data_IF_715213351881
#
_entry.id   IF_715213351881
#
_cell.length_a   1.000
_cell.length_b   1.000
_cell.length_c   1.000
_cell.angle_alpha   90.00
_cell.angle_beta   90.00
_cell.angle_gamma   90.00
#
_symmetry.space_group_name_H-M   'P 1'
#
loop_
_entity.id
_entity.type
_entity.pdbx_description
1 polymer ?
#
# COMPACT_ATOMS: atom_id res chain seq x y z
N UNK A 1 22.69 15.03 -9.54
CA UNK A 1 22.06 14.07 -8.59
C UNK A 1 20.39 13.38 -9.51
N UNK A 2 20.73 12.05 -9.84
CA UNK A 2 19.82 11.51 -9.98
C UNK A 2 19.11 10.48 -9.17
N UNK A 3 17.55 10.71 -8.48
CA UNK A 3 16.99 9.94 -7.71
C UNK A 3 16.79 8.54 -8.41
N UNK A 4 17.61 7.50 -7.51
CA UNK A 4 16.91 6.19 -7.96
C UNK A 4 15.31 5.39 -7.36
N UNK A 5 15.57 5.80 -6.51
CA UNK A 5 14.53 5.39 -5.05
C UNK A 5 13.48 6.60 -4.31
N UNK A 6 12.84 6.21 -3.76
CA UNK A 6 11.98 7.09 -3.05
C UNK A 6 11.46 6.44 -2.16
N UNK A 7 11.69 6.61 -0.99
CA UNK A 7 11.09 5.78 0.11
C UNK A 7 10.37 6.61 0.73
N UNK A 8 8.88 6.77 1.12
CA UNK A 8 8.38 7.18 1.93
C UNK A 8 7.96 6.18 3.45
N UNK A 9 7.75 6.99 4.41
CA UNK A 9 7.41 5.79 5.23
C UNK A 9 6.54 6.56 6.25
N UNK A 10 5.24 5.57 6.35
CA UNK A 10 4.24 6.16 6.63
C UNK A 10 3.50 7.64 6.46
N UNK A 11 3.64 8.32 5.06
CA UNK A 11 3.26 9.30 4.38
C UNK A 11 2.24 9.73 4.62
N UNK A 12 0.63 9.39 5.67
CA UNK A 12 -0.21 9.47 5.37
C UNK A 12 -0.87 9.68 7.00
N UNK A 13 -0.04 9.30 7.95
CA UNK A 13 -0.25 8.74 9.39
C UNK A 13 -1.04 9.80 9.99
N UNK A 14 -0.96 11.27 9.45
CA UNK A 14 -0.92 12.39 10.43
C UNK A 14 -2.54 13.42 9.59
N UNK A 15 -2.57 12.76 8.88
CA UNK A 15 -3.72 13.12 7.50
C UNK A 15 -5.31 12.72 7.62
N UNK A 16 -6.01 13.73 7.99
CA UNK A 16 -7.65 13.47 7.84
C UNK A 16 -7.76 12.25 6.50
N UNK A 17 -8.86 12.02 6.33
CA UNK A 17 -9.36 11.33 5.32
C UNK A 17 -8.87 12.36 3.48
N UNK A 18 -9.23 13.62 3.77
CA UNK A 18 -9.59 14.21 2.50
C UNK A 18 -8.02 14.49 2.55
N UNK A 19 -7.13 14.68 3.62
CA UNK A 19 -5.64 15.24 3.02
C UNK A 19 -4.80 14.03 2.52
N UNK A 20 -5.64 12.91 3.62
CA UNK A 20 -5.39 11.16 2.95
C UNK A 20 -4.93 11.09 1.35
N UNK A 21 -6.34 11.53 0.92
CA UNK A 21 -6.80 11.21 -0.25
C UNK A 21 -5.71 11.72 -1.49
N UNK A 22 -5.95 13.22 -1.03
CA UNK A 22 -5.17 13.92 -2.13
C UNK A 22 -3.72 14.00 -2.28
N UNK A 23 -2.57 13.31 -0.79
CA UNK A 23 -1.39 12.81 -1.03
C UNK A 23 -1.67 11.75 -1.49
N UNK A 24 -2.82 10.81 -1.73
CA UNK A 24 -2.35 9.74 -2.26
C UNK A 24 -2.63 9.58 -3.94
N UNK A 25 -3.07 10.53 -4.66
CA UNK A 25 -3.23 11.41 -5.94
C UNK A 25 -2.11 11.82 -6.15
N UNK A 26 -1.45 12.15 -5.30
CA UNK A 26 -0.10 13.21 -5.52
C UNK A 26 0.97 12.06 -5.92
N UNK A 27 0.72 11.21 -5.16
CA UNK A 27 2.00 9.62 -5.21
C UNK A 27 1.63 9.24 -6.26
N UNK A 28 0.38 8.79 -6.48
CA UNK A 28 -0.20 7.93 -7.76
C UNK A 28 0.18 8.83 -9.33
N UNK A 29 0.37 10.09 -8.93
CA UNK A 29 0.35 10.64 -10.40
C UNK A 29 1.70 11.15 -10.69
N UNK A 30 2.76 11.22 -9.24
CA UNK A 30 3.95 11.12 -9.37
C UNK A 30 4.82 9.79 -9.79
N UNK A 31 4.53 8.11 -9.79
CA UNK A 31 4.75 7.49 -9.51
C UNK A 31 4.59 6.84 -10.75
N UNK A 32 3.45 7.75 -11.41
CA UNK A 32 2.98 6.74 -13.45
C UNK A 32 3.51 7.84 -14.36
N UNK A 33 4.86 8.89 -13.76
CA UNK A 33 5.52 9.35 -14.95
C UNK A 33 6.69 8.30 -15.37
N UNK A 34 7.03 8.22 -15.97
CA UNK A 34 8.08 7.23 -16.87
C UNK A 34 9.54 7.91 -16.27
N UNK A 35 9.61 9.10 -15.95
CA UNK A 35 10.83 9.13 -15.77
C UNK A 35 11.09 9.17 -13.91
N UNK A 36 10.40 8.86 -13.35
CA UNK A 36 9.98 8.87 -11.95
C UNK A 36 10.85 7.59 -11.25
N UNK A 37 11.43 8.02 -10.60
CA UNK A 37 12.24 6.80 -9.30
C UNK A 37 11.12 5.70 -8.90
N UNK A 38 11.98 4.59 -8.58
CA UNK A 38 10.94 3.10 -7.86
C UNK A 38 10.64 3.90 -7.12
N UNK A 39 9.45 3.69 -6.66
CA UNK A 39 8.26 4.57 -5.00
C UNK A 39 8.32 2.98 -4.09
N UNK A 40 8.90 3.40 -2.63
CA UNK A 40 8.30 2.49 -1.85
C UNK A 40 7.54 3.33 -0.71
N UNK A 41 6.63 2.80 -0.23
CA UNK A 41 5.60 3.24 0.46
C UNK A 41 5.53 2.35 1.62
N UNK A 42 6.12 2.94 3.10
CA UNK A 42 5.78 2.13 4.29
C UNK A 42 4.22 2.38 4.84
N UNK A 43 3.43 1.35 4.98
CA UNK A 43 2.19 1.81 5.86
C UNK A 43 1.47 0.69 6.69
N UNK A 44 0.73 0.78 7.46
CA UNK A 44 0.21 -0.28 8.24
C UNK A 44 -1.20 -0.58 7.66
N UNK A 45 -1.88 0.47 6.91
CA UNK A 45 -3.42 0.44 6.53
C UNK A 45 -3.54 0.50 4.83
N UNK A 46 -4.09 -0.50 4.14
CA UNK A 46 -4.41 -1.43 3.55
C UNK A 46 -4.82 0.03 2.14
N UNK A 47 -5.75 0.68 3.40
CA UNK A 47 -6.35 1.97 2.12
C UNK A 47 -5.56 3.30 1.70
N UNK A 48 -4.02 2.90 2.48
CA UNK A 48 -3.45 3.88 2.03
C UNK A 48 -2.51 3.63 0.83
N UNK A 49 -2.76 2.82 0.59
CA UNK A 49 -2.25 2.17 -1.22
C UNK A 49 -2.53 2.93 -1.80
N UNK A 50 -1.50 3.62 -2.69
CA UNK A 50 -1.88 4.58 -3.97
C UNK A 50 -1.78 3.19 -5.00
N UNK A 51 -3.40 3.41 -6.19
CA UNK A 51 -3.94 2.89 -7.05
C UNK A 51 -2.62 3.11 -7.81
N UNK A 52 -2.44 2.04 -8.46
CA UNK A 52 -1.64 1.91 -9.54
C UNK A 52 0.14 1.28 -9.00
N UNK A 53 -0.07 0.73 -7.66
CA UNK A 53 1.05 0.27 -6.54
C UNK A 53 0.75 -1.02 -7.65
N UNK A 54 2.34 -1.68 -7.94
CA UNK A 54 2.31 -3.10 -8.93
C UNK A 54 2.51 -4.20 -7.73
N UNK A 55 3.49 -4.04 -6.77
CA UNK A 55 4.12 -4.72 -5.55
C UNK A 55 4.24 -4.63 -4.31
N UNK A 56 3.84 -6.15 -3.74
CA UNK A 56 3.75 -5.28 -2.43
C UNK A 56 4.82 -6.37 -1.37
N UNK A 57 4.99 -6.23 0.11
CA UNK A 57 5.53 -6.86 0.88
C UNK A 57 4.91 -6.76 2.18
N UNK A 58 4.52 -7.75 2.21
CA UNK A 58 3.63 -7.87 3.69
C UNK A 58 4.66 -8.90 4.89
N UNK A 59 4.62 -7.85 5.96
CA UNK A 59 5.18 -8.41 7.01
C UNK A 59 4.48 -8.55 8.49
N UNK A 60 4.78 -9.44 8.96
CA UNK A 60 4.68 -9.84 10.47
C UNK A 60 5.59 -10.02 11.57
N UNK A 61 5.66 -9.69 12.91
CA UNK A 61 7.26 -9.64 13.58
C UNK A 61 8.16 -9.96 13.08
N UNK A 62 8.41 -9.16 12.07
CA UNK A 62 9.67 -9.16 11.24
C UNK A 62 9.70 -10.24 10.25
N UNK A 63 9.07 -11.08 10.28
CA UNK A 63 8.72 -11.83 8.66
C UNK A 63 7.65 -11.22 7.16
N UNK A 64 8.13 -11.99 6.49
CA UNK A 64 7.43 -11.99 5.05
C UNK A 64 6.29 -12.65 5.61
N UNK A 65 5.78 -12.75 5.30
CA UNK A 65 4.29 -13.48 4.86
C UNK A 65 3.69 -13.57 3.70
N UNK A 66 3.83 -12.56 3.01
CA UNK A 66 3.44 -12.88 1.66
C UNK A 66 4.74 -11.54 0.88
N UNK A 67 4.97 -11.93 -0.78
CA UNK A 67 5.27 -10.91 -1.48
C UNK A 67 5.31 -11.22 -3.19
N UNK A 68 5.24 -9.93 -3.43
CA UNK A 68 5.04 -10.26 -5.38
C UNK A 68 3.90 -9.47 -5.44
N UNK A 69 3.43 -9.84 -6.86
CA UNK A 69 2.45 -8.52 -7.49
C UNK A 69 1.33 -8.57 -6.39
N UNK A 70 0.58 -7.42 -6.02
CA UNK A 70 -0.06 -6.60 -5.18
C UNK A 70 -1.33 -7.69 -4.97
N UNK A 71 -2.00 -8.07 -6.51
CA UNK A 71 -3.14 -8.65 -6.22
C UNK A 71 -2.86 -10.08 -5.49
N UNK A 72 -1.45 -10.74 -5.32
CA UNK A 72 -1.56 -11.88 -5.01
C UNK A 72 -1.35 -11.69 -3.17
N UNK A 73 -0.89 -10.67 -3.14
CA UNK A 73 -0.24 -10.61 -1.83
C UNK A 73 -1.50 -9.89 -0.91
N UNK A 74 -2.10 -8.99 -1.69
CA UNK A 74 -3.49 -8.44 -0.67
C UNK A 74 -4.83 -8.87 -0.44
N UNK A 75 -4.71 -10.08 0.03
CA UNK A 75 -5.89 -10.85 -0.42
C UNK A 75 -6.48 -10.99 1.41
N UNK A 76 -7.73 -11.86 1.34
CA UNK A 76 -8.29 -12.03 2.45
C UNK A 76 -7.42 -13.11 3.62
N UNK A 77 -7.05 -14.13 2.97
CA UNK A 77 -6.13 -14.73 3.89
C UNK A 77 -4.90 -14.76 4.07
N UNK A 78 -4.48 -13.85 3.40
CA UNK A 78 -2.95 -12.83 4.18
C UNK A 78 -2.89 -11.68 4.65
N UNK A 79 -4.34 -10.85 4.78
CA UNK A 79 -4.30 -10.09 5.54
C UNK A 79 -5.01 -10.54 7.06
N UNK A 80 -5.39 -11.61 6.91
CA UNK A 80 -6.05 -12.66 8.13
C UNK A 80 -5.22 -13.00 9.39
N UNK A 81 -4.18 -13.40 8.35
CA UNK A 81 -2.37 -13.73 8.92
C UNK A 81 -1.81 -13.06 9.65
N UNK A 82 -1.88 -11.55 8.94
CA UNK A 82 -0.70 -10.37 9.11
C UNK A 82 -1.75 -9.75 10.26
N UNK A 83 -3.16 -9.79 10.48
CA UNK A 83 -3.66 -8.69 11.73
C UNK A 83 -3.92 -9.77 12.64
N UNK A 84 -4.33 -11.27 12.23
CA UNK A 84 -4.49 -12.06 13.52
C UNK A 84 -5.86 -12.37 14.05
N UNK A 85 -6.46 -11.82 13.27
CA UNK A 85 -8.39 -12.33 12.67
C UNK A 85 -9.10 -12.33 11.33
N UNK A 86 -9.83 -12.86 10.97
CA UNK A 86 -10.28 -12.91 9.97
C UNK A 86 -10.84 -11.25 9.47
N UNK A 87 -9.97 -11.44 8.00
CA UNK A 87 -10.52 -9.87 7.73
C UNK A 87 -10.91 -10.28 5.69
N UNK A 88 -11.89 -9.43 5.61
CA UNK A 88 -12.20 -9.34 3.89
C UNK A 88 -11.55 -8.19 3.47
N UNK A 89 -10.68 -8.30 2.41
CA UNK A 89 -10.65 -7.21 1.64
C UNK A 89 -11.22 -7.10 0.28
N UNK A 90 -11.65 -5.81 -0.15
CA UNK A 90 -12.25 -5.67 -1.01
C UNK A 90 -11.50 -4.11 -1.98
N UNK A 91 -11.35 -4.47 -3.61
CA UNK A 91 -10.98 -3.84 -4.03
C UNK A 91 -11.93 -2.77 -5.37
N UNK A 92 -11.16 -1.53 -5.33
CA UNK A 92 -11.91 -0.60 -6.16
C UNK A 92 -11.39 0.51 -7.06
N UNK A 93 -11.21 0.53 -8.36
CA UNK A 93 -10.21 1.08 -9.02
C UNK A 93 -9.32 1.25 -8.37
N UNK A 94 -8.19 0.23 -8.00
CA UNK A 94 -7.25 -0.35 -7.78
C UNK A 94 -6.62 -0.08 -6.54
N UNK A 95 -7.78 0.63 -5.47
CA UNK A 95 -7.55 0.65 -4.25
C UNK A 95 -8.21 0.09 -3.10
N UNK A 96 -7.91 -0.57 -2.11
CA UNK A 96 -7.98 -1.67 -1.41
C UNK A 96 -8.46 -0.88 0.13
N UNK A 97 -9.46 -1.78 0.28
CA UNK A 97 -10.34 -1.94 1.73
C UNK A 97 -10.56 -3.11 2.41
N UNK A 98 -10.44 -3.20 3.54
CA UNK A 98 -10.77 -4.16 4.49
C UNK A 98 -11.48 -3.88 5.87
N UNK A 99 -12.06 -5.10 6.33
CA UNK A 99 -12.55 -4.63 7.53
C UNK A 99 -12.30 -6.34 8.03
N UNK A 100 -12.78 -6.76 9.53
CA UNK A 100 -13.18 -7.89 10.01
C UNK A 100 -14.70 -8.30 9.74
N UNK A 101 -14.32 -9.97 9.48
CA UNK A 101 -15.52 -10.44 9.25
C UNK A 101 -16.31 -11.06 10.65
#
# INVERSE_FOLDING_TARGET
>A
MLIKLLLLDEPASSLDLGGREDLLKRIEAFASDPLAPATVIVTHHIEEIPAGTTHALLLKEGKVIAQGVIESVITDANLSVAYGLPISVQSQNGRFFARAT
#
